data_IF_348192837542
#
_entry.id   IF_348192837542
#
_cell.length_a   1.000
_cell.length_b   1.000
_cell.length_c   1.000
_cell.angle_alpha   90.00
_cell.angle_beta   90.00
_cell.angle_gamma   90.00
#
_symmetry.space_group_name_H-M   'P 1'
#
loop_
_entity.id
_entity.type
_entity.pdbx_description
1 polymer ?
#
# COMPACT_ATOMS: atom_id res chain seq x y z
N UNK A 1 13.56 11.59 28.53
CA UNK A 1 12.43 10.89 29.56
C UNK A 1 11.39 12.33 29.25
N UNK A 2 10.51 11.94 28.00
CA UNK A 2 9.53 12.94 27.38
C UNK A 2 8.22 12.49 28.42
N UNK A 3 7.95 12.98 29.54
CA UNK A 3 6.62 12.76 30.48
C UNK A 3 5.33 13.15 29.83
N UNK A 4 4.66 12.00 29.09
CA UNK A 4 3.19 12.53 28.71
C UNK A 4 2.27 12.00 29.80
N UNK A 5 1.60 13.10 30.38
CA UNK A 5 0.62 12.55 31.18
C UNK A 5 -0.62 11.75 30.70
N UNK A 6 -0.96 11.08 31.48
CA UNK A 6 -1.82 10.04 30.77
C UNK A 6 -3.03 10.24 30.49
N UNK A 7 -3.65 11.69 30.67
CA UNK A 7 -4.89 11.67 30.75
C UNK A 7 -5.67 12.96 29.93
N UNK A 8 -5.46 12.53 28.54
CA UNK A 8 -6.02 13.28 27.42
C UNK A 8 -6.56 12.41 26.22
N UNK A 9 -6.02 11.34 25.97
CA UNK A 9 -6.72 10.23 24.87
C UNK A 9 -7.59 9.71 25.53
N UNK A 10 -7.72 9.63 26.84
CA UNK A 10 -9.18 8.34 27.93
C UNK A 10 -9.96 9.00 27.90
N UNK A 11 -10.21 10.13 27.20
CA UNK A 11 -11.83 11.23 26.89
C UNK A 11 -12.25 11.00 25.43
N UNK A 12 -11.23 10.41 24.51
CA UNK A 12 -11.77 9.96 23.20
C UNK A 12 -11.82 8.53 23.06
N UNK A 13 -11.73 8.18 23.45
CA UNK A 13 -11.10 6.57 23.07
C UNK A 13 -11.92 5.74 24.08
N UNK A 14 -12.88 4.85 24.62
CA UNK A 14 -13.46 3.87 25.23
C UNK A 14 -12.69 3.42 26.12
N UNK A 15 -11.52 2.22 25.26
CA UNK A 15 -10.85 1.47 25.88
C UNK A 15 -9.33 1.72 25.08
N UNK A 16 -8.05 0.98 25.11
CA UNK A 16 -6.98 0.47 24.39
C UNK A 16 -6.98 0.30 22.97
N UNK A 17 -7.74 -0.55 22.82
CA UNK A 17 -8.30 -1.22 21.16
C UNK A 17 -8.45 -0.31 20.32
N UNK A 18 -9.39 0.32 21.05
CA UNK A 18 -10.20 1.72 20.33
C UNK A 18 -9.21 2.84 20.14
N UNK A 19 -7.98 3.04 20.96
CA UNK A 19 -7.04 4.06 20.76
C UNK A 19 -5.53 3.23 19.79
N UNK A 20 -6.02 2.48 19.72
CA UNK A 20 -5.01 1.76 18.81
C UNK A 20 -5.55 1.34 17.56
N UNK A 21 -6.85 1.14 17.10
CA UNK A 21 -7.33 1.02 15.75
C UNK A 21 -7.50 2.39 15.27
N UNK A 22 -7.31 3.67 16.01
CA UNK A 22 -7.60 4.96 15.34
C UNK A 22 -6.37 5.16 14.97
N UNK A 23 -5.04 4.58 15.70
CA UNK A 23 -3.82 4.96 15.43
C UNK A 23 -3.53 3.95 13.84
N UNK A 24 -3.84 3.02 13.87
CA UNK A 24 -3.49 2.06 12.69
C UNK A 24 -4.68 2.38 11.62
N UNK A 25 -5.75 3.02 11.84
CA UNK A 25 -6.07 3.74 10.84
C UNK A 25 -5.71 5.31 10.50
N UNK A 26 -5.41 5.74 10.92
CA UNK A 26 -4.18 7.42 10.97
C UNK A 26 -3.24 6.79 9.57
N UNK A 27 -2.16 5.60 10.49
CA UNK A 27 -1.33 5.32 9.72
C UNK A 27 -1.38 4.55 8.40
N UNK A 28 -2.43 3.77 8.27
CA UNK A 28 -2.83 3.71 7.15
C UNK A 28 -3.05 4.57 6.10
N UNK A 29 -4.51 5.49 6.49
CA UNK A 29 -4.27 6.94 5.93
C UNK A 29 -3.37 7.21 5.27
N UNK A 30 -2.25 7.68 5.80
CA UNK A 30 -0.81 8.30 5.61
C UNK A 30 -0.45 7.69 4.44
N UNK A 31 0.12 6.19 4.54
CA UNK A 31 -0.01 5.22 3.13
C UNK A 31 -0.29 5.43 2.20
N UNK A 32 -1.90 5.46 2.01
CA UNK A 32 -2.86 5.83 1.09
C UNK A 32 -2.43 6.77 0.17
N UNK A 33 -2.42 8.27 1.34
CA UNK A 33 -2.26 9.53 1.03
C UNK A 33 -1.17 9.52 -0.03
N UNK A 34 0.27 9.05 0.18
CA UNK A 34 1.59 8.80 -0.26
C UNK A 34 1.31 7.99 -1.58
N UNK A 35 0.67 6.84 -1.70
CA UNK A 35 0.26 6.46 -2.81
C UNK A 35 -0.28 6.98 -3.91
N UNK A 36 -1.42 7.47 -3.46
CA UNK A 36 -2.09 9.04 -3.80
C UNK A 36 -1.31 9.89 -4.73
N UNK A 37 -0.42 10.36 -3.96
CA UNK A 37 0.25 11.76 -4.55
C UNK A 37 1.12 11.29 -5.47
N UNK A 38 1.93 9.79 -5.47
CA UNK A 38 2.88 9.29 -6.61
C UNK A 38 1.98 9.02 -7.76
N UNK A 39 0.53 8.24 -7.58
CA UNK A 39 0.20 7.83 -8.88
C UNK A 39 -0.23 9.71 -9.47
N UNK A 40 -0.54 10.90 -8.31
CA UNK A 40 -0.85 11.53 -9.36
C UNK A 40 -0.07 11.95 -10.21
N UNK A 41 1.49 11.94 -9.70
CA UNK A 41 2.63 12.86 -10.60
C UNK A 41 2.81 11.78 -11.85
N UNK A 42 1.95 11.01 -12.18
CA UNK A 42 2.00 10.08 -13.83
C UNK A 42 1.51 10.85 -14.40
N UNK A 43 2.25 10.91 -15.75
CA UNK A 43 1.72 11.73 -16.49
C UNK A 43 1.21 10.66 -17.41
N UNK A 44 0.26 11.51 -18.38
CA UNK A 44 -0.79 10.37 -19.07
C UNK A 44 -1.92 10.27 -18.65
N UNK A 45 -2.92 9.91 -20.10
CA UNK A 45 -3.98 9.80 -19.94
C UNK A 45 -4.88 8.13 -19.13
N UNK A 46 -5.76 8.49 -18.46
CA UNK A 46 -6.17 7.33 -18.09
C UNK A 46 -6.73 5.97 -19.38
N UNK A 47 -5.83 4.31 -19.09
CA UNK A 47 -6.28 4.04 -20.23
C UNK A 47 -5.62 4.05 -21.42
N UNK A 48 -3.85 5.00 -20.50
CA UNK A 48 -3.42 4.93 -21.82
C UNK A 48 -2.33 3.62 -21.14
N UNK A 49 -1.74 2.51 -21.92
CA UNK A 49 -1.01 1.69 -21.82
C UNK A 49 0.59 1.39 -20.96
N UNK A 50 0.97 2.65 -21.34
CA UNK A 50 2.62 3.21 -20.67
C UNK A 50 1.97 3.61 -19.29
N UNK A 51 1.08 4.42 -19.17
CA UNK A 51 0.77 5.53 -18.62
C UNK A 51 0.30 4.67 -17.03
N UNK A 52 -0.32 3.44 -17.34
CA UNK A 52 -1.38 2.86 -16.32
C UNK A 52 -0.25 1.91 -15.99
N UNK A 53 0.93 1.10 -16.50
CA UNK A 53 1.85 -0.02 -16.18
C UNK A 53 2.67 1.40 -15.07
N UNK A 54 3.08 2.82 -15.50
CA UNK A 54 3.61 3.72 -14.37
C UNK A 54 3.03 3.47 -13.22
N UNK A 55 1.63 3.91 -13.43
CA UNK A 55 0.60 3.76 -11.70
C UNK A 55 0.79 2.98 -10.58
N UNK A 56 0.93 1.50 -11.48
CA UNK A 56 0.85 0.20 -10.67
C UNK A 56 2.40 0.16 -10.13
N UNK A 57 3.73 0.86 -11.10
CA UNK A 57 4.78 0.42 -10.47
C UNK A 57 5.11 1.39 -9.71
N UNK A 58 4.42 3.00 -9.65
CA UNK A 58 4.10 3.89 -8.50
C UNK A 58 3.23 3.64 -7.24
N UNK A 59 2.65 2.86 -7.27
CA UNK A 59 2.15 2.27 -5.84
C UNK A 59 2.95 1.27 -5.36
N UNK A 60 3.91 0.41 -6.05
CA UNK A 60 4.36 -0.75 -5.35
C UNK A 60 5.72 0.05 -4.58
N UNK A 61 6.51 1.63 -5.45
CA UNK A 61 7.76 2.12 -5.14
C UNK A 61 7.05 3.05 -3.80
N UNK A 62 5.65 3.84 -4.00
CA UNK A 62 5.17 4.51 -2.81
C UNK A 62 5.45 3.67 -1.74
N UNK A 63 4.79 2.23 -1.30
CA UNK A 63 4.23 1.45 -0.86
C UNK A 63 6.17 1.07 0.20
N UNK A 64 6.92 0.59 -1.03
CA UNK A 64 8.17 0.27 -0.27
C UNK A 64 8.79 1.30 0.33
N UNK A 65 8.74 2.52 -0.40
CA UNK A 65 9.56 3.88 0.22
C UNK A 65 8.73 3.99 1.55
N UNK A 66 7.84 4.08 1.91
CA UNK A 66 7.17 4.55 3.09
C UNK A 66 7.48 3.25 3.88
N UNK A 67 7.58 2.16 3.73
CA UNK A 67 7.93 0.81 4.99
C UNK A 67 9.22 1.44 5.27
N UNK A 68 10.27 1.91 4.04
CA UNK A 68 11.61 2.60 4.54
C UNK A 68 11.97 3.76 5.33
N UNK A 69 10.90 4.34 4.56
CA UNK A 69 11.19 5.85 4.92
C UNK A 69 10.08 6.15 6.70
N UNK A 70 9.16 5.30 7.19
CA UNK A 70 8.60 5.45 8.16
C UNK A 70 8.20 3.93 9.29
N UNK A 71 9.06 2.88 9.48
CA UNK A 71 9.00 2.08 9.84
C UNK A 71 8.14 1.61 10.87
N UNK A 72 7.81 2.47 11.87
CA UNK A 72 7.27 2.29 12.91
C UNK A 72 5.76 2.70 12.61
N UNK A 73 5.67 3.76 11.25
CA UNK A 73 4.17 3.99 11.48
C UNK A 73 3.52 2.75 10.32
N UNK A 74 5.08 2.03 9.51
CA UNK A 74 4.61 0.84 8.64
C UNK A 74 4.01 -0.33 9.62
N UNK A 75 4.76 -0.50 10.55
CA UNK A 75 4.57 -1.48 11.82
C UNK A 75 3.31 -1.13 12.46
N UNK A 76 3.07 -0.08 13.06
CA UNK A 76 1.71 0.25 13.32
C UNK A 76 0.64 0.32 12.43
N UNK A 77 0.21 0.43 11.17
CA UNK A 77 -0.66 0.76 10.26
C UNK A 77 -1.40 -1.11 9.82
N UNK A 78 -0.06 -2.29 10.54
CA UNK A 78 -0.43 -3.23 10.19
C UNK A 78 -0.62 -3.89 10.97
N UNK A 79 -0.89 -3.22 12.54
CA UNK A 79 -0.78 -3.99 13.79
C UNK A 79 -1.63 -4.74 13.90
N UNK A 80 -3.07 -4.08 14.19
CA UNK A 80 -4.34 -5.09 14.19
C UNK A 80 -4.92 -5.48 12.29
N UNK A 81 -4.55 -6.19 12.69
CA UNK A 81 -4.92 -6.88 11.00
C UNK A 81 -6.83 -6.87 10.92
N UNK A 82 -7.77 -7.14 12.03
CA UNK A 82 -8.79 -7.58 12.14
C UNK A 82 -9.70 -6.32 11.61
N UNK A 83 -8.37 -4.60 12.07
CA UNK A 83 -9.74 -3.91 11.62
C UNK A 83 -9.91 -3.39 10.03
N UNK A 84 -9.14 -4.12 9.33
CA UNK A 84 -8.87 -3.86 7.77
C UNK A 84 -9.95 -4.33 6.98
N UNK A 85 -10.78 -4.21 6.72
CA UNK A 85 -11.52 -4.54 5.76
C UNK A 85 -11.29 -5.17 3.83
N UNK A 86 -9.91 -5.94 4.13
CA UNK A 86 -9.26 -6.58 3.54
C UNK A 86 -10.18 -7.36 2.24
N UNK A 87 -11.43 -7.85 2.50
CA UNK A 87 -12.00 -8.71 1.94
C UNK A 87 -13.55 -8.06 1.60
N UNK A 88 -13.85 -7.19 1.85
CA UNK A 88 -15.42 -6.41 1.18
C UNK A 88 -14.42 -5.04 0.35
N UNK A 89 -15.45 -5.62 -0.88
CA UNK A 89 -15.26 -4.27 -1.24
C UNK A 89 -16.89 -3.31 -1.21
N UNK A 90 -16.12 -2.06 -0.73
CA UNK A 90 -17.71 -1.25 -0.04
C UNK A 90 -18.26 -0.70 -0.72
N UNK A 91 -19.01 -1.37 -1.76
CA UNK A 91 -19.48 -0.67 -2.69
C UNK A 91 -21.16 -0.12 -2.46
N UNK A 92 -21.05 0.33 -1.35
CA UNK A 92 -22.40 0.65 -1.28
C UNK A 92 -22.61 2.57 -0.92
N UNK A 93 -21.29 2.90 -1.10
CA UNK A 93 -21.01 4.38 -0.83
C UNK A 93 -20.33 4.79 -2.29
N UNK A 94 -20.67 3.81 -3.47
CA UNK A 94 -19.95 4.65 -4.81
C UNK A 94 -18.90 5.54 -4.95
N UNK A 95 -18.09 5.99 -3.74
CA UNK A 95 -17.11 6.69 -3.63
C UNK A 95 -15.47 5.31 -3.95
N UNK A 96 -14.60 5.78 -4.60
CA UNK A 96 -13.61 5.31 -5.09
C UNK A 96 -12.56 4.97 -3.53
N UNK A 97 -12.68 3.48 -3.20
CA UNK A 97 -11.86 3.10 -2.16
C UNK A 97 -10.68 3.46 -2.10
N UNK A 98 -10.10 4.53 -1.18
CA UNK A 98 -9.49 5.27 -1.44
C UNK A 98 -7.86 4.66 -0.30
N UNK A 99 -8.44 3.66 0.20
CA UNK A 99 -7.59 2.41 0.68
C UNK A 99 -6.60 1.80 -0.13
N UNK A 100 -4.79 1.80 0.40
CA UNK A 100 -4.04 0.97 -0.51
C UNK A 100 -4.10 0.09 -1.47
N UNK A 101 -5.65 -0.88 -0.59
CA UNK A 101 -5.70 -2.20 -1.53
C UNK A 101 -6.77 -1.63 -2.89
N UNK A 102 -7.58 -0.44 -2.38
CA UNK A 102 -8.45 0.13 -3.24
C UNK A 102 -7.72 1.30 -4.45
N UNK A 103 -6.46 1.49 -3.95
CA UNK A 103 -5.28 2.23 -5.03
C UNK A 103 -5.21 1.21 -5.75
N UNK A 104 -4.69 0.18 -4.91
CA UNK A 104 -4.17 -1.24 -6.35
C UNK A 104 -5.60 -1.83 -7.01
N UNK A 105 -6.58 -1.85 -6.65
CA UNK A 105 -7.63 -2.50 -7.77
C UNK A 105 -8.14 -1.45 -8.34
N UNK A 106 -7.83 -0.25 -8.42
CA UNK A 106 -8.02 0.80 -9.27
C UNK A 106 -6.82 0.79 -10.49
N UNK A 107 -6.00 0.79 -9.90
CA UNK A 107 -4.59 0.48 -11.19
C UNK A 107 -5.05 -0.43 -11.60
N UNK A 108 -5.24 -1.73 -11.24
CA UNK A 108 -5.56 -3.00 -12.13
C UNK A 108 -7.09 -2.98 -13.33
N UNK A 109 -7.82 -2.26 -12.89
CA UNK A 109 -9.00 -1.75 -13.77
C UNK A 109 -8.75 -0.74 -14.93
N UNK A 110 -8.08 0.29 -14.37
CA UNK A 110 -7.08 0.63 -15.30
C UNK A 110 -6.11 0.26 -16.75
N UNK A 111 -5.14 -0.93 -16.04
CA UNK A 111 -4.52 -1.46 -17.25
C UNK A 111 -5.31 -2.59 -17.50
N UNK A 112 -6.51 -3.45 -17.55
CA UNK A 112 -7.64 -4.30 -18.21
C UNK A 112 -8.45 -2.91 -19.33
N UNK A 113 -8.70 -1.60 -18.67
CA UNK A 113 -9.31 -0.90 -19.81
C UNK A 113 -7.93 -0.11 -21.09
N UNK A 114 -6.63 0.01 -19.94
CA UNK A 114 -5.43 -0.48 -21.28
C UNK A 114 -5.25 -1.03 -22.08
N UNK A 115 -5.93 -2.19 -21.80
CA UNK A 115 -5.51 -3.54 -22.93
C UNK A 115 -4.70 -4.32 -22.56
N UNK A 116 -3.65 -4.18 -21.08
CA UNK A 116 -2.64 -4.02 -20.92
C UNK A 116 -2.99 -5.74 -19.91
N UNK A 117 -3.61 -6.14 -19.07
CA UNK A 117 -4.19 -6.93 -18.12
C UNK A 117 -5.46 -7.49 -18.75
N UNK A 118 -4.98 -9.39 -19.02
CA UNK A 118 -6.20 -10.09 -19.77
C UNK A 118 -7.52 -9.61 -18.50
N UNK A 119 -8.75 -9.35 -18.91
CA UNK A 119 -9.62 -9.16 -17.83
C UNK A 119 -10.12 -10.70 -17.40
N UNK A 120 -9.62 -11.93 -17.80
CA UNK A 120 -10.12 -13.10 -17.20
C UNK A 120 -9.36 -13.39 -15.97
N UNK A 121 -7.86 -12.56 -16.02
CA UNK A 121 -6.84 -12.58 -14.83
C UNK A 121 -6.78 -11.49 -14.16
N UNK A 122 -7.87 -10.75 -14.32
CA UNK A 122 -8.79 -9.45 -13.10
C UNK A 122 -8.40 -9.62 -11.48
N UNK A 123 -10.12 -11.12 -11.83
CA UNK A 123 -10.17 -11.33 -10.27
C UNK A 123 -8.63 -12.23 -9.38
N UNK A 124 -8.88 -11.70 -7.99
CA UNK A 124 -7.81 -12.02 -7.13
C UNK A 124 -6.54 -11.54 -7.63
N UNK A 125 -6.03 -10.92 -8.86
CA UNK A 125 -4.67 -10.43 -9.19
C UNK A 125 -4.00 -9.77 -7.98
N UNK A 126 -4.55 -8.80 -7.52
CA UNK A 126 -4.34 -7.57 -6.38
C UNK A 126 -4.12 -8.11 -4.95
N UNK A 127 -4.06 -9.78 -4.61
CA UNK A 127 -4.10 -10.44 -3.74
C UNK A 127 -2.22 -11.04 -3.83
N UNK A 128 -1.97 -11.60 -5.17
CA UNK A 128 -0.44 -11.71 -4.62
C UNK A 128 0.72 -10.90 -4.93
N UNK A 129 0.29 -10.12 -5.65
CA UNK A 129 0.92 -8.79 -6.40
C UNK A 129 0.77 -7.87 -4.88
N UNK A 130 -0.14 -7.37 -3.93
CA UNK A 130 0.08 -7.35 -2.78
C UNK A 130 1.13 -8.02 -2.12
N UNK A 131 0.58 -9.35 -1.88
CA UNK A 131 1.63 -10.42 -1.04
C UNK A 131 3.53 -9.85 -1.58
N UNK A 132 3.18 -9.59 -2.24
CA UNK A 132 4.80 -9.51 -3.25
C UNK A 132 5.61 -8.21 -2.52
N UNK A 133 4.51 -7.19 -2.57
CA UNK A 133 5.50 -5.68 -1.70
C UNK A 133 5.68 -5.82 -0.45
N UNK A 134 4.27 -6.34 0.17
CA UNK A 134 4.37 -6.60 1.48
C UNK A 134 5.46 -6.99 1.99
N UNK A 135 5.30 -8.39 1.53
CA UNK A 135 6.62 -9.37 1.65
C UNK A 135 7.77 -8.64 1.76
N UNK A 136 8.09 -8.36 0.67
CA UNK A 136 9.44 -7.33 0.17
C UNK A 136 9.68 -6.16 1.26
N UNK A 137 8.50 -5.53 1.84
CA UNK A 137 8.77 -4.21 2.67
C UNK A 137 9.09 -4.76 3.98
N UNK A 138 8.17 -6.45 4.75
CA UNK A 138 8.42 -6.67 5.52
C UNK A 138 10.14 -7.27 5.48
N UNK A 139 10.52 -8.54 4.83
CA UNK A 139 11.96 -8.44 4.67
C UNK A 139 12.98 -7.45 4.53
N UNK A 140 12.78 -6.31 4.04
CA UNK A 140 13.84 -5.42 3.93
C UNK A 140 13.20 -4.27 5.09
N UNK A 141 12.53 -4.23 6.07
CA UNK A 141 12.51 -3.21 6.93
C UNK A 141 13.01 -4.05 8.26
N UNK A 142 11.84 -4.38 8.78
CA UNK A 142 12.29 -4.98 9.85
C UNK A 142 12.93 -6.70 9.83
N UNK A 143 12.54 -7.30 8.38
CA UNK A 143 13.41 -8.70 8.41
C UNK A 143 14.38 -8.52 8.33
N UNK A 144 15.28 -9.78 7.78
CA UNK A 144 16.67 -10.49 8.23
C UNK A 144 17.21 -9.55 6.84
N UNK A 145 16.47 -8.68 6.20
CA UNK A 145 17.22 -7.79 5.09
C UNK A 145 17.54 -6.34 5.10
N UNK A 146 17.03 -5.89 6.83
CA UNK A 146 16.57 -4.72 7.04
C UNK A 146 18.46 -3.69 7.35
N UNK A 147 19.17 -4.72 7.12
CA UNK A 147 20.59 -4.30 7.37
C UNK A 147 21.60 -4.57 5.62
N UNK A 148 21.18 -4.80 5.05
CA UNK A 148 21.32 -4.46 3.66
C UNK A 148 21.79 -3.53 3.37
N UNK A 149 22.91 -3.40 2.14
CA UNK A 149 23.31 -2.38 2.11
C UNK A 149 22.11 -1.33 0.92
N UNK A 150 22.28 0.16 1.02
CA UNK A 150 21.17 0.63 0.20
C UNK A 150 21.06 -0.02 -1.54
N UNK A 151 22.05 0.34 -2.02
CA UNK A 151 22.37 -0.51 -3.01
C UNK A 151 21.86 -1.28 -3.48
N UNK A 152 21.75 -2.59 -3.06
CA UNK A 152 21.09 -3.68 -2.37
C UNK A 152 19.32 -4.01 -2.30
N UNK A 153 19.25 -2.69 -1.54
CA UNK A 153 17.60 -2.75 -1.17
C UNK A 153 17.01 -1.91 -2.23
N UNK A 154 17.76 -0.94 -3.28
CA UNK A 154 17.10 -0.36 -4.50
C UNK A 154 16.86 -1.28 -5.61
N UNK A 155 17.68 -2.34 -5.71
CA UNK A 155 18.07 -3.63 -6.55
C UNK A 155 16.71 -4.44 -6.72
N UNK A 156 16.67 -4.91 -4.97
CA UNK A 156 15.28 -5.74 -4.83
C UNK A 156 14.34 -5.51 -5.04
N UNK A 157 14.25 -3.98 -4.62
CA UNK A 157 12.87 -3.02 -4.58
C UNK A 157 12.77 -3.35 -6.70
N UNK A 158 13.48 -2.98 -7.45
CA UNK A 158 13.28 -3.21 -8.74
C UNK A 158 13.31 -4.44 -9.51
N UNK A 159 14.18 -5.19 -8.60
CA UNK A 159 13.53 -6.45 -8.98
C UNK A 159 11.57 -7.11 -8.63
N UNK A 160 11.32 -6.49 -7.25
CA UNK A 160 10.30 -6.90 -7.42
C UNK A 160 9.10 -6.09 -8.36
N UNK A 161 9.50 -4.95 -8.55
CA UNK A 161 8.55 -4.17 -9.44
C UNK A 161 8.71 -4.56 -10.81
N UNK A 162 9.93 -5.22 -11.20
CA UNK A 162 9.74 -5.88 -12.73
C UNK A 162 8.84 -7.31 -12.10
N UNK A 163 9.01 -7.87 -11.49
CA UNK A 163 8.47 -9.27 -11.52
C UNK A 163 6.97 -8.90 -11.25
N UNK A 164 6.61 -8.30 -10.88
CA UNK A 164 4.67 -7.63 -10.69
C UNK A 164 4.89 -7.30 -12.37
N UNK A 165 5.48 -6.71 -12.90
CA UNK A 165 4.80 -5.96 -14.71
C UNK A 165 5.04 -7.06 -15.08
N UNK A 166 5.91 -8.01 -15.21
CA UNK A 166 6.18 -9.50 -15.75
C UNK A 166 4.81 -10.31 -15.96
N UNK A 167 4.60 -10.26 -14.27
CA UNK A 167 2.80 -11.18 -13.91
C UNK A 167 1.75 -10.52 -14.57
N UNK A 168 1.83 -9.29 -15.57
CA UNK A 168 0.77 -8.79 -16.12
C UNK A 168 0.31 -9.58 -17.18
N UNK A 169 1.36 -9.79 -18.19
CA UNK A 169 1.58 -10.83 -19.39
C UNK A 169 1.10 -11.90 -19.59
#
# INVERSE_FOLDING_TARGET
>A
MVGVVPNAAYRHFADRDELLAEVCAAAMTELADRMAADIARVSGKRGNPVAARRRLGSIGSAYLKFAHDEPGLFATAFAVPQQHAYASRDEATGESDRTPLGLLRAALDELVEAGVLDPQRRDGIEFPIWSVVHGTAVLTGQGPLRDAPETELRRIEALTLAFIGNSLT
#
